data_IF_533901271350
#
_entry.id   IF_533901271350
#
_cell.length_a   1.000
_cell.length_b   1.000
_cell.length_c   1.000
_cell.angle_alpha   90.00
_cell.angle_beta   90.00
_cell.angle_gamma   90.00
#
_symmetry.space_group_name_H-M   'P 1'
#
loop_
_entity.id
_entity.type
_entity.pdbx_description
1 polymer ?
#
# COMPACT_ATOMS: atom_id res chain seq x y z
N UNK A 1 0.20 -14.94 -10.00
CA UNK A 1 -1.08 -15.55 -8.56
C UNK A 1 -1.46 -14.50 -7.73
N UNK A 2 -2.48 -14.61 -7.16
CA UNK A 2 -3.00 -13.28 -6.73
C UNK A 2 -2.91 -13.33 -5.01
N UNK A 3 -3.01 -12.67 -4.64
CA UNK A 3 -2.80 -11.85 -3.43
C UNK A 3 -3.97 -11.68 -2.49
N UNK A 4 -4.40 -12.32 -1.66
CA UNK A 4 -6.07 -11.84 -1.11
C UNK A 4 -6.38 -12.36 -0.11
N UNK A 5 -6.99 -11.37 0.75
CA UNK A 5 -7.21 -11.40 2.21
C UNK A 5 -6.18 -11.49 3.03
N UNK A 6 -4.88 -10.72 2.57
CA UNK A 6 -3.81 -11.14 3.60
C UNK A 6 -3.06 -9.86 4.19
N UNK A 7 -2.87 -10.23 5.50
CA UNK A 7 -2.10 -9.36 6.30
C UNK A 7 -1.07 -9.16 7.26
N UNK A 8 -0.38 -8.35 7.35
CA UNK A 8 0.82 -8.31 8.82
C UNK A 8 1.18 -6.79 9.34
N UNK A 9 1.50 -7.39 10.32
CA UNK A 9 1.92 -6.14 11.17
C UNK A 9 3.53 -6.45 11.54
N UNK A 10 4.04 -7.04 10.77
CA UNK A 10 5.75 -6.93 11.30
C UNK A 10 6.06 -6.04 10.86
N UNK A 11 7.30 -5.05 11.63
CA UNK A 11 8.41 -4.65 11.49
C UNK A 11 9.24 -4.89 9.89
N UNK A 12 9.35 -4.10 8.73
CA UNK A 12 10.14 -4.64 7.78
C UNK A 12 11.08 -4.07 7.26
N UNK A 13 12.46 -4.22 7.08
CA UNK A 13 13.90 -3.94 7.15
C UNK A 13 13.95 -4.83 5.40
N UNK A 14 14.13 -3.69 4.68
CA UNK A 14 15.05 -4.34 2.94
C UNK A 14 15.74 -3.34 2.08
N UNK A 15 16.78 -3.63 1.56
CA UNK A 15 17.28 -2.91 0.67
C UNK A 15 17.25 -2.75 -1.01
N UNK A 16 16.53 -3.05 -1.04
CA UNK A 16 15.53 -3.27 -2.33
C UNK A 16 14.15 -3.75 -2.56
N UNK A 17 13.07 -2.86 -3.15
CA UNK A 17 11.53 -3.27 -3.06
C UNK A 17 11.23 -3.55 -1.50
N UNK A 18 10.67 -2.77 -1.00
CA UNK A 18 10.27 -3.43 0.93
C UNK A 18 8.85 -2.62 0.59
N UNK A 19 8.05 -4.22 1.24
CA UNK A 19 6.64 -3.90 1.38
C UNK A 19 5.74 -4.64 2.69
N UNK A 20 5.07 -3.97 3.36
CA UNK A 20 4.86 -4.69 4.55
C UNK A 20 4.15 -6.00 4.69
N UNK A 21 3.62 -6.51 3.01
CA UNK A 21 3.01 -7.19 2.67
C UNK A 21 3.90 -8.47 1.74
N UNK A 22 4.41 -7.18 0.97
CA UNK A 22 5.09 -8.11 -0.41
C UNK A 22 6.11 -7.01 -1.13
N UNK A 23 7.32 -7.40 -0.83
CA UNK A 23 8.45 -6.58 -1.64
C UNK A 23 8.12 -5.94 -2.82
N UNK A 24 7.95 -7.23 -3.89
CA UNK A 24 7.44 -7.24 -5.22
C UNK A 24 6.25 -8.17 -5.42
N UNK A 25 5.08 -7.52 -6.16
CA UNK A 25 4.44 -8.05 -6.44
C UNK A 25 4.16 -7.94 -8.69
N UNK A 26 3.71 -9.01 -9.28
CA UNK A 26 3.07 -9.15 -10.64
C UNK A 26 1.54 -9.55 -10.70
N UNK A 27 1.26 -9.70 -9.71
CA UNK A 27 -0.01 -10.32 -10.08
C UNK A 27 -1.39 -9.31 -9.07
N UNK A 28 -2.52 -9.95 -9.01
CA UNK A 28 -3.86 -9.20 -8.60
C UNK A 28 -3.69 -9.59 -7.09
N UNK A 29 -3.82 -8.11 -6.15
CA UNK A 29 -4.07 -7.86 -4.68
C UNK A 29 -5.33 -7.27 -4.63
N UNK A 30 -6.04 -8.11 -3.74
CA UNK A 30 -7.43 -7.78 -3.24
C UNK A 30 -7.58 -7.76 -1.39
N UNK A 31 -8.13 -6.88 -0.74
CA UNK A 31 -8.39 -7.18 0.67
C UNK A 31 -6.91 -6.95 1.74
N UNK A 32 -6.17 -6.90 1.39
CA UNK A 32 -4.79 -7.21 1.53
C UNK A 32 -4.40 -5.84 2.91
N UNK A 33 -3.61 -6.04 3.77
CA UNK A 33 -3.10 -4.81 4.25
C UNK A 33 -2.14 -5.06 5.31
N UNK A 34 -1.17 -3.57 5.56
CA UNK A 34 -0.16 -3.78 6.39
C UNK A 34 -0.36 -2.79 7.72
N UNK A 35 -0.12 -3.25 8.81
CA UNK A 35 0.14 -2.51 10.23
C UNK A 35 1.70 -2.17 10.48
N UNK A 36 2.63 -3.05 10.27
CA UNK A 36 3.76 -2.97 10.85
C UNK A 36 4.93 -1.71 10.08
N UNK A 37 5.63 -1.16 10.90
CA UNK A 37 6.52 0.11 9.58
C UNK A 37 7.27 -0.78 9.20
N UNK A 38 8.02 0.08 8.35
CA UNK A 38 8.46 -0.43 6.94
C UNK A 38 9.94 0.48 6.80
N UNK A 39 11.23 0.58 6.70
CA UNK A 39 12.67 0.86 6.76
C UNK A 39 13.01 0.24 5.04
N UNK A 40 12.86 0.99 4.34
CA UNK A 40 13.85 0.99 3.29
C UNK A 40 15.66 1.44 3.43
N UNK A 41 16.48 0.61 3.21
CA UNK A 41 17.83 0.82 3.66
C UNK A 41 18.33 0.73 2.84
N UNK A 42 18.64 2.05 2.40
CA UNK A 42 19.37 2.47 1.13
C UNK A 42 20.85 2.02 1.01
N UNK A 43 21.26 0.86 0.11
CA UNK A 43 23.14 0.43 0.52
C UNK A 43 23.60 0.51 -0.94
N UNK A 44 22.73 0.66 -1.67
CA UNK A 44 23.13 0.60 -3.86
C UNK A 44 22.72 1.82 -4.56
N UNK A 45 23.22 2.26 -5.57
CA UNK A 45 22.87 3.17 -6.58
C UNK A 45 21.68 2.76 -7.43
N UNK A 46 20.92 1.92 -7.03
CA UNK A 46 19.77 1.10 -7.77
C UNK A 46 18.58 1.69 -7.71
N UNK A 47 17.68 1.88 -8.86
CA UNK A 47 16.37 2.37 -8.10
C UNK A 47 15.54 1.37 -7.29
N UNK A 48 15.35 2.03 -6.03
CA UNK A 48 14.82 2.04 -4.72
C UNK A 48 13.14 2.19 -5.23
N UNK A 49 12.00 1.17 -3.86
CA UNK A 49 11.12 1.62 -3.57
C UNK A 49 10.71 1.37 -2.78
N UNK A 50 9.91 1.57 -1.66
CA UNK A 50 9.25 1.22 -0.57
C UNK A 50 7.76 1.83 -0.30
N UNK A 51 7.00 0.83 -0.18
CA UNK A 51 5.58 1.56 0.38
C UNK A 51 4.69 0.41 1.67
N UNK A 52 3.91 1.34 2.09
CA UNK A 52 3.21 0.40 3.48
C UNK A 52 2.67 -0.97 3.12
N UNK A 53 2.00 -1.08 1.92
CA UNK A 53 1.75 -2.45 1.71
C UNK A 53 2.87 -3.45 0.31
N UNK A 54 3.03 -2.61 -0.38
CA UNK A 54 3.59 -3.25 -2.11
C UNK A 54 4.88 -2.22 -1.89
N UNK A 55 6.14 -2.85 -1.89
CA UNK A 55 7.23 -1.78 -2.86
C UNK A 55 7.53 -1.53 -4.17
N UNK A 56 7.47 -2.90 -4.84
CA UNK A 56 7.41 -2.41 -6.68
C UNK A 56 6.08 -3.40 -7.04
N UNK A 57 4.95 -2.36 -7.89
CA UNK A 57 3.62 -3.43 -8.17
C UNK A 57 3.54 -2.98 -9.80
N UNK A 58 4.03 -4.43 -10.00
CA UNK A 58 3.48 -4.47 -11.64
C UNK A 58 2.21 -5.61 -11.85
N UNK A 59 2.06 -5.72 -12.75
CA UNK A 59 0.78 -6.48 -13.07
C UNK A 59 -0.86 -6.07 -13.26
N UNK A 60 -1.54 -6.09 -12.67
CA UNK A 60 -2.87 -6.53 -13.00
C UNK A 60 -3.44 -4.95 -12.00
N UNK A 61 -4.15 -5.45 -11.18
CA UNK A 61 -4.77 -4.37 -9.70
C UNK A 61 -4.46 -4.86 -8.69
N UNK A 62 -4.40 -3.58 -7.88
CA UNK A 62 -4.78 -3.07 -6.46
C UNK A 62 -6.24 -2.64 -6.22
N UNK A 63 -6.60 -3.87 -5.22
CA UNK A 63 -8.46 -3.19 -4.87
C UNK A 63 -8.38 -3.63 -3.21
N UNK A 64 -9.00 -2.27 -2.22
CA UNK A 64 -9.35 -2.43 -1.47
C UNK A 64 -8.07 -2.52 -0.10
N UNK A 65 -7.02 -2.11 -0.67
CA UNK A 65 -5.61 -2.65 0.17
C UNK A 65 -4.95 -1.59 1.02
N UNK A 66 -5.09 -1.34 2.47
CA UNK A 66 -4.37 -0.45 3.46
C UNK A 66 -3.43 -0.39 3.97
N UNK A 67 -2.47 0.54 4.15
CA UNK A 67 -1.25 0.90 5.64
C UNK A 67 -1.74 1.75 6.55
N UNK A 68 -1.14 1.14 7.05
CA UNK A 68 -0.80 1.76 8.73
C UNK A 68 0.37 2.40 9.31
N UNK A 69 1.56 1.34 8.97
CA UNK A 69 2.35 1.25 9.46
C UNK A 69 3.21 2.65 8.77
N UNK A 70 4.44 3.31 9.46
CA UNK A 70 5.21 4.36 9.12
C UNK A 70 6.22 3.76 8.17
N UNK A 71 6.38 4.73 6.90
CA UNK A 71 7.14 4.26 5.86
C UNK A 71 8.45 5.02 6.05
N UNK A 72 9.55 4.76 5.99
CA UNK A 72 10.97 5.42 6.22
C UNK A 72 12.26 5.05 4.78
N UNK A 73 13.23 5.96 5.26
CA UNK A 73 14.24 5.77 4.46
C UNK A 73 15.55 5.94 5.18
N UNK A 74 16.63 5.32 5.21
CA UNK A 74 17.66 5.59 6.09
C UNK A 74 19.00 4.98 4.59
N UNK A 75 20.02 6.27 4.45
CA UNK A 75 21.06 5.80 4.41
C UNK A 75 21.39 7.04 2.66
N UNK A 76 22.02 6.69 1.60
CA UNK A 76 22.07 7.78 0.61
C UNK A 76 21.90 7.08 -0.45
N UNK A 77 21.24 7.91 -1.81
CA UNK A 77 21.32 6.97 -2.91
C UNK A 77 21.94 8.16 -3.50
N UNK A 78 22.33 7.68 -4.82
CA UNK A 78 22.66 8.13 -6.00
C UNK A 78 21.22 7.95 -7.54
N UNK A 79 20.80 6.91 -7.19
CA UNK A 79 19.86 6.27 -7.46
C UNK A 79 18.43 7.17 -7.77
N UNK A 80 16.96 6.77 -8.09
CA UNK A 80 15.95 7.27 -8.05
C UNK A 80 15.44 6.45 -6.78
N UNK A 81 14.78 7.09 -5.76
CA UNK A 81 13.98 6.35 -4.50
C UNK A 81 12.48 6.79 -4.65
N UNK A 82 11.47 5.67 -4.75
CA UNK A 82 10.14 6.26 -4.59
C UNK A 82 9.23 5.20 -3.43
N UNK A 83 9.12 6.57 -2.53
CA UNK A 83 8.89 6.00 -1.37
C UNK A 83 6.97 6.38 -1.47
N UNK A 84 6.16 5.40 -0.81
CA UNK A 84 5.09 5.91 -0.51
C UNK A 84 3.99 5.60 0.54
N UNK A 85 3.08 5.58 0.60
CA UNK A 85 2.20 5.59 1.95
C UNK A 85 1.28 4.09 1.66
N UNK A 86 1.31 3.83 0.63
CA UNK A 86 0.55 2.61 0.39
C UNK A 86 1.79 1.63 -0.78
N UNK A 87 2.52 2.44 -1.81
CA UNK A 87 2.82 1.54 -2.57
C UNK A 87 4.19 2.23 -2.87
N UNK A 88 5.13 1.71 -3.56
CA UNK A 88 6.54 2.25 -3.70
C UNK A 88 6.43 2.74 -5.21
N UNK A 89 6.45 2.28 -5.85
CA UNK A 89 5.93 2.47 -7.33
C UNK A 89 5.28 1.33 -8.22
N UNK A 90 4.20 1.77 -8.95
CA UNK A 90 2.90 1.02 -9.36
C UNK A 90 2.97 1.36 -10.96
N UNK A 91 2.66 0.11 -11.62
CA UNK A 91 2.16 0.63 -13.19
C UNK A 91 1.04 0.11 -12.87
N UNK A 92 0.17 -0.10 -11.76
CA UNK A 92 -1.22 -1.08 -12.14
C UNK A 92 -2.22 -0.29 -11.90
N UNK A 93 -3.40 -0.04 -12.10
CA UNK A 93 -4.74 0.63 -11.58
C UNK A 93 -4.72 -0.17 -9.81
N UNK A 94 -5.16 0.82 -8.93
CA UNK A 94 -5.63 1.16 -8.08
C UNK A 94 -6.69 1.55 -7.46
N UNK A 95 -7.58 0.56 -6.29
CA UNK A 95 -8.69 1.36 -6.70
C UNK A 95 -9.42 0.97 -5.47
N UNK A 96 -10.00 2.01 -4.55
CA UNK A 96 -10.49 1.97 -3.01
C UNK A 96 -9.46 1.25 -2.01
N UNK A 97 -7.79 2.09 -2.62
CA UNK A 97 -7.02 1.34 -1.20
C UNK A 97 -6.60 3.37 -0.48
N UNK A 98 -6.20 2.73 0.25
CA UNK A 98 -6.11 3.80 1.56
C UNK A 98 -4.30 3.74 2.16
N UNK A 99 -4.36 4.55 3.15
CA UNK A 99 -2.96 4.81 3.99
C UNK A 99 -3.33 5.65 5.29
N UNK A 100 -2.65 5.23 6.02
CA UNK A 100 -2.75 6.59 7.41
C UNK A 100 -1.34 6.20 7.99
N UNK A 101 -0.55 6.71 7.62
CA UNK A 101 0.97 7.10 7.92
C UNK A 101 1.50 8.77 7.45
N UNK A 102 2.94 8.14 7.59
CA UNK A 102 4.22 9.32 7.70
C UNK A 102 3.66 9.88 5.96
N UNK A 103 3.73 9.34 5.31
CA UNK A 103 3.75 9.95 3.81
C UNK A 103 2.83 10.89 3.56
N UNK A 104 3.40 11.59 2.39
CA UNK A 104 2.61 12.76 1.67
C UNK A 104 1.40 12.20 0.43
N UNK A 105 1.76 11.09 0.14
CA UNK A 105 1.34 10.03 -1.29
C UNK A 105 1.28 9.45 -0.79
N UNK A 106 0.28 8.26 -1.73
CA UNK A 106 0.22 6.65 -0.89
C UNK A 106 0.66 5.89 -2.23
N UNK A 107 1.68 6.57 -3.44
CA UNK A 107 1.93 5.84 -4.16
C UNK A 107 3.59 6.44 -4.49
N UNK A 108 4.61 6.08 -4.29
CA UNK A 108 5.94 7.01 -4.52
C UNK A 108 6.07 7.18 -6.00
N UNK A 109 6.07 6.42 -7.10
CA UNK A 109 5.52 6.71 -8.39
C UNK A 109 4.62 6.03 -8.87
N UNK A 110 3.84 6.87 -9.73
CA UNK A 110 2.63 6.10 -10.30
C UNK A 110 2.98 6.16 -11.87
N UNK A 111 3.17 5.03 -12.51
CA UNK A 111 3.12 4.69 -14.08
C UNK A 111 1.40 5.14 -14.66
N UNK A 112 0.35 4.35 -14.19
CA UNK A 112 -1.07 3.95 -15.05
C UNK A 112 -1.62 5.38 -14.81
N UNK A 113 -1.55 6.27 -14.25
CA UNK A 113 -1.31 7.68 -14.30
C UNK A 113 -3.45 7.97 -15.15
N UNK A 114 -4.19 6.95 -13.83
CA UNK A 114 -5.58 6.86 -13.63
C UNK A 114 -5.89 6.87 -12.51
N UNK A 115 -7.01 8.02 -12.04
CA UNK A 115 -7.37 7.86 -10.79
C UNK A 115 -9.07 7.14 -10.90
N UNK A 116 -9.22 6.34 -9.89
CA UNK A 116 -9.04 6.91 -8.36
C UNK A 116 -7.79 6.63 -7.87
N UNK A 117 -6.69 7.22 -7.46
CA UNK A 117 -5.79 6.43 -6.90
C UNK A 117 -5.38 5.44 -5.37
N UNK A 118 -4.87 5.71 -4.90
CA UNK A 118 -5.03 5.70 -3.26
C UNK A 118 -5.32 6.47 -2.45
N UNK A 119 -6.03 6.98 -1.17
CA UNK A 119 -6.36 7.82 -0.43
C UNK A 119 -6.10 7.99 1.00
N UNK A 120 -5.41 9.05 1.31
CA UNK A 120 -5.19 9.34 2.72
C UNK A 120 -6.14 9.64 3.80
N UNK A 121 -6.02 8.27 4.72
CA UNK A 121 -6.98 8.61 6.16
C UNK A 121 -6.29 9.54 7.00
N UNK A 122 -6.91 11.00 6.55
CA UNK A 122 -6.61 11.96 8.02
C UNK A 122 -7.29 12.10 8.45
N UNK A 123 -8.56 11.28 9.20
CA UNK A 123 -9.55 11.05 10.10
C UNK A 123 -10.26 12.30 10.36
N UNK A 124 -10.29 13.12 9.33
CA UNK A 124 -11.24 14.55 9.08
C UNK A 124 -12.39 14.06 8.03
N UNK A 125 -12.13 14.72 6.82
CA UNK A 125 -12.67 14.17 5.58
C UNK A 125 -12.86 13.06 5.51
N UNK A 126 -11.54 12.34 5.46
CA UNK A 126 -11.71 10.80 5.53
C UNK A 126 -11.15 9.95 6.06
N UNK A 127 -12.00 8.87 7.13
CA UNK A 127 -12.10 8.37 7.98
C UNK A 127 -12.13 6.65 7.52
N UNK A 128 -11.78 6.11 8.55
CA UNK A 128 -11.27 4.39 8.98
C UNK A 128 -13.29 4.01 8.25
N UNK A 129 -14.44 4.46 8.65
CA UNK A 129 -15.35 4.12 8.85
C UNK A 129 -15.74 4.19 6.73
N UNK A 130 -15.74 5.72 6.76
CA UNK A 130 -15.82 5.86 5.06
C UNK A 130 -15.00 5.11 4.43
N UNK A 131 -13.89 4.79 4.65
CA UNK A 131 -12.58 4.60 3.51
C UNK A 131 -13.69 2.51 3.59
N UNK A 132 -13.60 2.09 4.96
CA UNK A 132 -14.30 0.28 5.32
C UNK A 132 -15.61 0.57 4.45
N UNK A 133 -16.29 1.29 4.10
CA UNK A 133 -17.85 0.97 3.23
C UNK A 133 -17.36 1.69 1.91
N UNK A 134 -16.12 2.12 1.61
CA UNK A 134 -15.82 2.74 0.03
C UNK A 134 -14.59 1.05 -0.35
N UNK A 135 -14.49 0.77 0.39
CA UNK A 135 -13.31 -0.75 0.01
C UNK A 135 -14.45 -1.99 0.07
N UNK A 136 -15.48 -2.22 0.92
CA UNK A 136 -16.53 -3.36 1.07
C UNK A 136 -17.50 -3.02 -0.35
N UNK A 137 -17.87 -1.62 -0.48
CA UNK A 137 -18.09 -1.29 -2.03
C UNK A 137 -17.63 -1.65 -2.99
N UNK A 138 -16.64 -1.91 -3.21
CA UNK A 138 -15.85 -1.85 -4.13
C UNK A 138 -15.17 -3.36 -4.41
N UNK A 139 -15.06 -4.20 -3.08
CA UNK A 139 -14.68 -5.43 -3.14
C UNK A 139 -16.25 -6.04 -3.71
N UNK A 140 -17.30 -5.74 -3.87
CA UNK A 140 -18.76 -6.31 -3.52
C UNK A 140 -18.86 -5.98 -4.90
N UNK A 141 -18.68 -4.82 -6.16
CA UNK A 141 -18.83 -4.47 -7.24
C UNK A 141 -17.97 -5.31 -8.20
N UNK A 142 -16.96 -6.27 -7.41
CA UNK A 142 -15.68 -6.96 -8.10
C UNK A 142 -15.65 -8.35 -7.78
N UNK A 143 -17.57 -8.49 -7.15
CA UNK A 143 -17.58 -10.13 -6.92
C UNK A 143 -16.94 -10.76 -6.03
N UNK A 144 -15.75 -9.86 -5.34
CA UNK A 144 -15.76 -10.82 -4.00
C UNK A 144 -16.27 -10.76 -2.85
N UNK A 145 -15.88 -12.30 -2.18
CA UNK A 145 -16.63 -12.95 -0.89
C UNK A 145 -15.96 -12.07 0.62
N UNK A 146 -14.96 -11.52 0.05
CA UNK A 146 -14.03 -10.64 1.00
C UNK A 146 -14.81 -8.80 1.57
N UNK A 147 -14.79 -9.06 2.91
CA UNK A 147 -15.36 -7.92 3.55
C UNK A 147 -14.79 -7.32 4.54
N UNK A 148 -14.33 -6.09 5.19
CA UNK A 148 -13.60 -5.85 5.95
C UNK A 148 -14.76 -5.36 7.01
N UNK A 149 -14.16 -5.75 8.41
CA UNK A 149 -15.42 -5.43 9.59
C UNK A 149 -14.89 -4.26 10.04
N UNK A 150 -15.85 -2.93 10.32
CA UNK A 150 -15.24 -2.32 11.12
C UNK A 150 -15.53 -1.68 12.83
N UNK A 151 -15.04 -2.50 13.70
CA UNK A 151 -15.95 -2.20 15.18
C UNK A 151 -15.59 -0.87 16.02
N UNK A 152 -14.88 -0.07 15.38
CA UNK A 152 -15.25 1.29 16.09
C UNK A 152 -13.85 1.57 16.24
N UNK A 153 -12.56 0.90 15.83
CA UNK A 153 -11.13 0.77 15.73
C UNK A 153 -10.85 -0.07 14.74
N UNK A 154 -10.26 -0.05 13.51
CA UNK A 154 -9.69 -1.19 12.76
C UNK A 154 -8.19 -1.61 13.77
N UNK A 155 -8.51 -2.56 14.10
CA UNK A 155 -7.28 -2.95 15.11
C UNK A 155 -5.84 -2.74 14.60
N UNK A 156 -5.20 -2.07 15.49
CA UNK A 156 -4.05 -1.72 15.66
C UNK A 156 -3.00 -2.60 15.70
#
# INVERSE_FOLDING_TARGET
>A
GSIIGCSSSATVKGTRYVGGVAGEKQGTMIACYATGDVTLEIDSQRDLSGGGVVGFNIGSRVLACYATGNVTSTGSSTGNVHIGGLLGDSYTEVTACYWKNNQEQGIGRNHHKTAPEATKVDGTVVTWKNAVDAMNTALKNAGSEWRYEFNGTLDL
#
